data_IF_567024277730
#
_entry.id   IF_567024277730
#
_cell.length_a   1.000
_cell.length_b   1.000
_cell.length_c   1.000
_cell.angle_alpha   90.00
_cell.angle_beta   90.00
_cell.angle_gamma   90.00
#
_symmetry.space_group_name_H-M   'P 1'
#
loop_
_entity.id
_entity.type
_entity.pdbx_description
1 polymer ?
#
# COMPACT_ATOMS: atom_id res chain seq x y z
N UNK A 1 -2.64 -2.26 -19.91
CA UNK A 1 -2.97 -2.15 -18.76
C UNK A 1 -3.89 -0.57 -18.49
N UNK A 2 -5.20 -0.77 -18.17
CA UNK A 2 -5.87 0.06 -17.81
C UNK A 2 -6.01 0.93 -16.28
N UNK A 3 -5.72 1.89 -16.17
CA UNK A 3 -5.59 1.85 -14.87
C UNK A 3 -6.61 3.47 -14.65
N UNK A 4 -7.00 3.24 -13.39
CA UNK A 4 -8.66 3.69 -12.87
C UNK A 4 -8.42 4.49 -11.78
N UNK A 5 -7.09 4.03 -10.70
CA UNK A 5 -7.10 4.55 -9.15
C UNK A 5 -5.92 4.72 -8.60
N UNK A 6 -6.05 5.96 -7.41
CA UNK A 6 -4.52 5.95 -7.21
C UNK A 6 -4.64 5.43 -5.88
N UNK A 7 -3.96 4.55 -4.99
CA UNK A 7 -3.89 4.18 -3.91
C UNK A 7 -2.79 4.61 -2.91
N UNK A 8 -2.46 4.41 -1.71
CA UNK A 8 -2.02 4.59 -0.68
C UNK A 8 -1.30 3.15 -0.13
N UNK A 9 -0.31 2.63 0.16
CA UNK A 9 0.74 1.35 0.27
C UNK A 9 1.04 1.72 2.04
N UNK A 10 1.08 1.58 3.39
CA UNK A 10 1.08 1.37 3.94
C UNK A 10 1.89 -0.07 4.39
N UNK A 11 3.33 0.37 4.68
CA UNK A 11 4.26 -0.90 4.61
C UNK A 11 4.76 -1.01 6.16
N UNK A 12 4.58 -2.00 6.48
CA UNK A 12 5.26 -2.15 7.88
C UNK A 12 6.59 -2.48 8.34
N UNK A 13 7.18 -1.75 9.27
CA UNK A 13 8.65 -1.98 9.81
C UNK A 13 8.51 -1.97 11.42
N UNK A 14 10.10 -2.49 12.05
CA UNK A 14 10.37 -1.81 12.78
C UNK A 14 11.08 -0.64 12.85
N UNK A 15 11.00 0.19 13.38
CA UNK A 15 11.19 1.49 13.30
C UNK A 15 12.74 1.05 14.30
N UNK A 16 14.15 1.66 13.97
CA UNK A 16 15.01 1.57 14.63
C UNK A 16 15.56 1.95 15.70
N UNK A 17 14.89 3.59 15.54
CA UNK A 17 15.53 4.48 16.72
C UNK A 17 14.57 4.28 18.02
N UNK A 18 13.42 4.12 17.43
CA UNK A 18 12.23 3.70 18.59
C UNK A 18 12.32 2.28 19.24
N UNK A 19 12.50 1.17 18.37
CA UNK A 19 12.35 0.15 18.71
C UNK A 19 10.86 -0.35 18.16
N UNK A 20 9.81 0.59 17.69
CA UNK A 20 8.50 0.31 17.68
C UNK A 20 8.24 0.04 15.91
N UNK A 21 6.98 -0.84 16.19
CA UNK A 21 6.65 -1.11 14.51
C UNK A 21 6.05 0.00 14.11
N UNK A 22 6.02 0.77 12.95
CA UNK A 22 5.67 1.09 12.30
C UNK A 22 4.54 1.02 10.95
N UNK A 23 4.12 1.91 10.26
CA UNK A 23 3.71 2.43 8.93
C UNK A 23 4.41 3.63 8.63
N UNK A 24 4.82 2.92 7.41
CA UNK A 24 5.47 4.29 5.79
C UNK A 24 4.63 4.34 5.15
N UNK A 25 3.72 5.14 4.54
CA UNK A 25 2.86 5.52 3.64
C UNK A 25 3.28 5.88 2.42
N UNK A 26 3.10 5.01 1.22
CA UNK A 26 3.62 5.93 0.32
C UNK A 26 2.58 5.82 -0.93
N UNK A 27 2.07 6.89 -1.71
CA UNK A 27 1.26 7.49 -2.59
C UNK A 27 1.61 6.58 -3.71
N UNK A 28 0.61 5.66 -4.59
CA UNK A 28 1.09 5.26 -5.82
C UNK A 28 -0.45 5.84 -6.67
N UNK A 29 0.09 6.61 -7.92
CA UNK A 29 -0.94 6.88 -8.71
C UNK A 29 -1.45 5.76 -10.00
N UNK A 30 -2.05 5.97 -10.98
CA UNK A 30 -2.23 5.17 -12.15
C UNK A 30 -1.78 3.57 -11.89
N UNK A 31 -2.35 3.16 -10.71
CA UNK A 31 -2.72 1.77 -11.00
C UNK A 31 -4.27 1.00 -11.32
N UNK A 32 -4.11 0.04 -11.47
CA UNK A 32 -5.48 -0.74 -11.96
C UNK A 32 -6.39 -1.40 -10.84
N UNK A 33 -7.47 -0.73 -10.04
CA UNK A 33 -8.02 -1.26 -8.83
C UNK A 33 -9.22 -2.38 -9.46
N UNK A 34 -9.51 -3.44 -8.72
CA UNK A 34 -10.52 -4.26 -9.41
C UNK A 34 -11.15 -4.53 -7.83
N UNK A 35 -12.20 -4.05 -7.96
CA UNK A 35 -13.01 -4.42 -6.70
C UNK A 35 -14.10 -5.85 -6.95
N UNK A 36 -13.76 -6.90 -6.24
CA UNK A 36 -14.22 -8.41 -6.85
C UNK A 36 -15.89 -8.31 -6.74
N UNK A 37 -15.99 -7.87 -5.15
CA UNK A 37 -17.31 -8.08 -4.92
C UNK A 37 -18.69 -7.50 -5.46
N UNK A 38 -18.41 -6.63 -6.08
CA UNK A 38 -19.26 -6.42 -7.24
C UNK A 38 -19.50 -7.34 -8.27
N UNK A 39 -18.64 -8.36 -8.58
CA UNK A 39 -18.90 -9.20 -9.58
C UNK A 39 -19.04 -10.78 -8.80
N UNK A 40 -19.49 -10.79 -7.96
CA UNK A 40 -19.86 -11.76 -6.97
C UNK A 40 -20.62 -13.01 -7.70
N UNK A 41 -21.08 -13.00 -8.38
CA UNK A 41 -21.82 -14.54 -8.99
C UNK A 41 -21.32 -15.41 -9.50
N UNK A 42 -20.67 -15.64 -9.24
CA UNK A 42 -19.35 -17.17 -8.57
C UNK A 42 -18.91 -17.43 -7.73
N UNK A 43 -19.47 -17.85 -6.25
CA UNK A 43 -19.10 -17.70 -5.08
C UNK A 43 -17.80 -19.20 -5.38
N UNK A 44 -17.70 -19.36 -6.02
CA UNK A 44 -17.06 -20.93 -5.89
C UNK A 44 -15.40 -20.42 -6.60
N UNK A 45 -15.09 -18.99 -6.29
CA UNK A 45 -13.49 -18.79 -5.49
C UNK A 45 -13.32 -19.06 -4.24
N UNK A 46 -13.05 -20.19 -4.39
CA UNK A 46 -12.40 -20.11 -2.98
C UNK A 46 -11.36 -19.71 -1.92
N UNK A 47 -10.86 -18.28 -2.76
CA UNK A 47 -10.11 -17.44 -2.51
C UNK A 47 -11.09 -16.14 -1.94
N UNK A 48 -10.34 -15.66 -0.55
CA UNK A 48 -11.65 -14.97 0.15
C UNK A 48 -10.63 -13.37 -0.52
N UNK A 49 -10.35 -13.49 -1.73
CA UNK A 49 -10.15 -12.15 -2.34
C UNK A 49 -11.17 -11.32 -2.59
N UNK A 50 -11.17 -10.09 -2.03
CA UNK A 50 -12.33 -8.97 -2.40
C UNK A 50 -11.59 -8.20 -3.74
N UNK A 51 -10.37 -7.82 -3.13
CA UNK A 51 -9.27 -6.63 -4.24
C UNK A 51 -8.56 -7.03 -4.92
N UNK A 52 -8.57 -7.04 -5.95
CA UNK A 52 -7.28 -7.56 -7.40
C UNK A 52 -6.48 -5.47 -7.26
N UNK A 53 -5.28 -5.46 -7.29
CA UNK A 53 -4.54 -4.57 -7.77
C UNK A 53 -3.73 -4.89 -8.43
N UNK A 54 -3.15 -3.82 -9.61
CA UNK A 54 -2.06 -4.26 -10.50
C UNK A 54 -1.22 -2.95 -10.26
N UNK A 55 0.20 -3.05 -9.92
CA UNK A 55 0.57 -1.72 -10.23
C UNK A 55 2.00 -1.52 -11.15
N UNK A 56 1.22 -0.98 -12.42
CA UNK A 56 2.12 -0.97 -13.61
C UNK A 56 3.68 -0.16 -12.99
N UNK A 57 4.42 -0.84 -13.86
CA UNK A 57 6.52 -0.48 -13.56
C UNK A 57 6.31 1.17 -13.96
N UNK A 58 5.42 1.92 -14.66
CA UNK A 58 5.36 3.26 -15.05
C UNK A 58 4.32 3.84 -14.16
N UNK A 59 4.13 3.48 -12.99
CA UNK A 59 3.33 4.39 -12.39
C UNK A 59 3.89 5.39 -10.91
N UNK A 60 3.45 6.40 -10.77
CA UNK A 60 3.97 7.39 -10.40
C UNK A 60 4.18 6.92 -9.05
N UNK A 61 5.36 7.15 -8.30
CA UNK A 61 5.37 6.80 -7.12
C UNK A 61 6.07 7.99 -6.63
N UNK A 62 4.90 7.97 -4.99
CA UNK A 62 5.19 9.11 -4.24
C UNK A 62 7.17 9.88 -4.08
N UNK A 63 7.46 10.66 -4.47
CA UNK A 63 8.98 11.03 -4.32
C UNK A 63 9.98 10.37 -4.87
N UNK A 64 9.28 9.66 -6.36
CA UNK A 64 10.15 9.27 -6.73
C UNK A 64 10.55 7.87 -6.01
N UNK A 65 9.87 7.24 -4.91
CA UNK A 65 10.13 5.31 -4.20
C UNK A 65 10.43 4.63 -4.83
N UNK A 66 11.70 3.92 -4.53
CA UNK A 66 11.62 2.19 -5.62
C UNK A 66 11.18 1.40 -4.62
N UNK A 67 10.33 0.11 -5.59
CA UNK A 67 10.45 -0.58 -5.19
C UNK A 67 11.99 -1.37 -4.33
N UNK A 68 11.67 -2.31 -3.46
CA UNK A 68 12.20 -3.26 -2.92
C UNK A 68 11.85 -4.56 -2.43
N UNK A 69 12.23 -5.49 -2.13
CA UNK A 69 11.71 -6.87 -1.31
C UNK A 69 11.67 -6.50 -0.29
N UNK A 70 10.81 -7.05 0.60
CA UNK A 70 10.17 -7.04 1.76
C UNK A 70 11.45 -7.22 2.78
N UNK A 71 12.28 -8.36 2.05
CA UNK A 71 13.35 -8.85 3.26
C UNK A 71 14.54 -7.41 3.62
N UNK A 72 14.50 -7.21 2.05
CA UNK A 72 15.27 -5.94 2.32
C UNK A 72 15.36 -4.61 2.79
N UNK A 73 13.66 -4.05 2.48
CA UNK A 73 12.88 -3.29 3.03
C UNK A 73 13.37 -3.39 4.72
N UNK A 74 13.21 -4.17 5.58
CA UNK A 74 12.90 -4.18 6.93
C UNK A 74 14.20 -4.02 7.62
N UNK A 75 15.64 -4.13 6.77
CA UNK A 75 16.79 -4.45 6.88
C UNK A 75 17.35 -3.10 6.31
N UNK A 76 16.77 -1.89 6.08
CA UNK A 76 17.60 -0.93 5.75
C UNK A 76 17.25 0.33 7.27
N UNK A 77 18.43 1.28 7.09
CA UNK A 77 17.59 2.07 8.24
C UNK A 77 16.83 2.83 7.90
N UNK A 78 16.12 3.75 9.00
CA UNK A 78 14.82 4.16 9.12
C UNK A 78 14.66 5.26 8.36
N UNK A 79 16.19 6.38 7.52
CA UNK A 79 16.13 6.79 6.76
C UNK A 79 15.87 6.42 5.19
N UNK A 80 16.85 5.43 5.14
CA UNK A 80 16.69 4.51 3.26
C UNK A 80 14.72 4.15 3.36
N UNK A 81 14.61 3.70 4.17
CA UNK A 81 12.97 2.82 3.82
C UNK A 81 12.37 3.99 3.58
N UNK A 82 12.46 4.93 3.71
CA UNK A 82 11.84 6.30 3.75
C UNK A 82 11.60 6.90 1.96
N UNK A 83 12.67 5.97 1.12
CA UNK A 83 12.90 6.42 -0.05
C UNK A 83 12.55 5.43 -1.11
N UNK A 84 11.58 4.13 -0.50
CA UNK A 84 11.62 2.76 -0.81
C UNK A 84 10.33 1.96 -0.83
N UNK A 85 9.36 1.41 -1.36
CA UNK A 85 8.80 1.13 -0.66
C UNK A 85 8.52 -0.66 -0.89
N UNK A 86 7.99 -1.28 -0.49
CA UNK A 86 7.71 -2.53 -0.43
C UNK A 86 6.12 -3.46 -0.66
N UNK A 87 5.90 -4.64 -0.95
CA UNK A 87 4.86 -5.24 -0.54
C UNK A 87 5.15 -6.62 0.40
N UNK A 88 4.15 -6.66 1.18
CA UNK A 88 3.95 -7.35 2.36
C UNK A 88 2.85 -8.00 2.61
N UNK A 89 2.28 -9.17 3.52
CA UNK A 89 1.25 -9.81 3.74
C UNK A 89 1.24 -9.34 4.67
N UNK A 90 -0.34 -8.76 5.29
CA UNK A 90 -0.50 -7.93 6.45
C UNK A 90 -0.34 -6.54 6.27
N UNK A 91 -0.24 -5.76 5.33
CA UNK A 91 0.20 -4.48 5.07
C UNK A 91 -1.23 -4.05 4.60
N UNK A 92 -1.04 -2.61 4.27
CA UNK A 92 -2.94 -1.92 4.02
C UNK A 92 -2.58 -1.04 2.75
N UNK A 93 -3.82 -1.00 2.21
CA UNK A 93 -3.26 -0.27 1.06
C UNK A 93 -5.27 0.28 1.27
N UNK A 94 -4.92 2.33 1.31
CA UNK A 94 -6.15 2.45 0.92
C UNK A 94 -6.23 2.57 -0.78
N UNK A 95 -7.74 3.00 -0.90
CA UNK A 95 -8.31 3.37 -2.23
C UNK A 95 -8.07 4.63 -2.13
N UNK A 96 -7.12 5.86 -2.58
CA UNK A 96 -7.00 6.84 -2.33
C UNK A 96 -5.78 7.60 -2.46
N UNK A 97 -5.87 9.09 -2.38
CA UNK A 97 -4.48 9.35 -2.08
C UNK A 97 -4.50 10.43 -0.39
N UNK A 98 -3.63 9.69 0.47
CA UNK A 98 -2.98 10.26 1.67
C UNK A 98 -2.65 11.60 1.65
N UNK A 99 -2.71 12.36 2.04
CA UNK A 99 -1.55 13.72 2.06
C UNK A 99 -1.13 13.69 3.75
N UNK A 100 -0.04 13.48 3.65
CA UNK A 100 0.61 13.54 4.70
C UNK A 100 1.80 14.98 4.79
N UNK A 101 1.71 15.94 6.39
CA UNK A 101 2.44 16.89 6.58
C UNK A 101 1.76 18.51 5.72
N UNK A 102 0.44 18.25 5.39
CA UNK A 102 0.03 19.36 5.42
C UNK A 102 -0.93 19.77 6.83
N UNK A 103 -1.37 20.70 7.22
CA UNK A 103 -1.95 21.64 8.19
C UNK A 103 -3.02 20.55 8.81
N UNK A 104 -3.02 19.69 7.66
CA UNK A 104 -4.78 18.91 8.43
C UNK A 104 -4.24 17.95 8.92
N UNK A 105 -4.22 18.55 10.36
CA UNK A 105 -4.21 17.02 11.66
C UNK A 105 -5.99 16.67 11.65
N UNK A 106 -5.78 15.55 11.08
CA UNK A 106 -6.79 14.39 10.98
C UNK A 106 -6.37 13.90 12.78
N UNK A 107 -7.76 14.72 13.24
CA UNK A 107 -8.14 14.02 14.87
C UNK A 107 -6.86 13.72 16.16
N UNK A 108 -5.73 14.32 15.85
CA UNK A 108 -5.09 14.19 17.10
C UNK A 108 -3.56 12.76 16.67
N UNK A 109 -3.97 12.61 14.88
CA UNK A 109 -2.79 11.94 14.21
C UNK A 109 -1.80 12.79 14.05
N UNK A 110 -0.73 13.10 14.46
CA UNK A 110 0.59 13.70 14.38
C UNK A 110 1.25 12.97 12.93
N UNK A 111 0.98 13.69 11.61
CA UNK A 111 2.34 13.28 10.62
C UNK A 111 3.38 13.96 10.26
N UNK A 112 3.70 14.87 10.88
CA UNK A 112 4.89 15.10 10.98
C UNK A 112 6.02 14.64 10.79
N UNK A 113 5.81 13.45 11.64
CA UNK A 113 7.39 12.48 11.43
C UNK A 113 7.15 11.37 9.47
N UNK A 114 6.01 11.33 8.70
CA UNK A 114 5.81 10.51 8.25
C UNK A 114 5.65 9.28 8.10
N UNK A 115 5.46 8.61 9.84
CA UNK A 115 4.99 7.41 10.28
C UNK A 115 3.56 7.51 11.16
N UNK A 116 3.66 6.19 10.78
CA UNK A 116 2.02 6.46 11.50
C UNK A 116 2.75 4.62 12.69
N UNK A 117 2.11 4.61 14.50
CA UNK A 117 2.46 3.65 14.60
C UNK A 117 1.73 2.37 14.18
N UNK A 118 2.14 1.11 14.88
CA UNK A 118 1.25 -0.15 14.57
C UNK A 118 0.01 0.03 15.66
N UNK A 119 0.35 0.59 16.52
CA UNK A 119 -0.81 0.67 17.60
C UNK A 119 -1.94 1.56 17.51
N UNK A 120 -1.59 2.84 16.11
CA UNK A 120 -2.67 3.73 16.14
C UNK A 120 -3.12 3.05 14.41
N UNK A 121 -2.66 2.55 13.97
CA UNK A 121 -2.92 2.24 12.37
C UNK A 121 -4.46 1.89 12.50
N UNK A 122 -5.21 0.83 13.15
CA UNK A 122 -6.41 0.52 13.15
C UNK A 122 -7.39 1.91 13.50
N UNK A 123 -6.84 3.14 14.26
CA UNK A 123 -8.02 3.98 14.45
C UNK A 123 -8.09 5.13 13.35
N UNK A 124 -6.26 4.95 12.59
CA UNK A 124 -6.51 6.14 11.45
C UNK A 124 -7.03 5.16 10.18
N UNK A 125 -7.28 3.96 9.87
CA UNK A 125 -7.60 3.71 8.95
C UNK A 125 -9.61 3.54 8.89
N UNK A 126 -10.03 3.34 10.23
CA UNK A 126 -11.55 3.28 10.61
C UNK A 126 -11.94 4.92 10.29
N UNK A 127 -10.51 6.04 9.97
CA UNK A 127 -11.20 7.69 9.24
C UNK A 127 -11.66 7.52 8.02
N UNK A 128 -11.11 6.61 7.11
CA UNK A 128 -11.05 6.38 5.86
C UNK A 128 -12.17 5.49 5.84
N UNK A 129 -12.36 4.27 6.26
CA UNK A 129 -13.07 3.63 5.82
C UNK A 129 -14.78 3.94 5.40
N UNK A 130 -15.16 5.42 5.71
CA UNK A 130 -16.32 5.64 5.34
C UNK A 130 -16.41 5.90 3.99
N UNK A 131 -15.71 6.49 3.44
CA UNK A 131 -15.53 7.18 1.82
C UNK A 131 -14.37 6.21 0.73
N UNK A 132 -13.72 5.68 1.55
CA UNK A 132 -12.15 4.84 0.91
C UNK A 132 -12.47 3.16 1.23
N UNK A 133 -12.47 2.21 0.00
CA UNK A 133 -11.74 0.92 0.10
C UNK A 133 -10.65 0.98 0.70
N UNK A 134 -10.60 -0.14 1.82
CA UNK A 134 -9.41 -0.28 2.63
C UNK A 134 -9.14 -1.80 2.59
N UNK A 135 -8.02 -2.41 1.88
CA UNK A 135 -7.36 -3.70 1.59
C UNK A 135 -6.81 -4.34 2.35
N UNK A 136 -6.36 -5.53 3.19
CA UNK A 136 -5.98 -6.11 3.76
C UNK A 136 -4.80 -6.66 2.80
N UNK A 137 -3.55 -6.88 2.71
CA UNK A 137 -3.23 -7.73 1.49
C UNK A 137 -2.85 -8.96 1.85
N UNK A 138 -3.41 -10.16 1.39
CA UNK A 138 -2.96 -11.58 1.85
C UNK A 138 -2.05 -12.34 0.62
N UNK A 139 -1.77 -11.33 -0.63
CA UNK A 139 -1.34 -12.14 -1.41
C UNK A 139 -0.45 -11.36 -2.44
N UNK A 140 0.61 -11.21 -2.42
CA UNK A 140 1.58 -10.55 -4.05
C UNK A 140 2.07 -11.59 -4.49
N UNK A 141 2.90 -10.78 -6.09
CA UNK A 141 3.65 -11.42 -6.78
C UNK A 141 4.15 -10.06 -7.67
N UNK A 142 6.09 -9.90 -7.86
CA UNK A 142 6.09 -9.12 -8.36
C UNK A 142 6.92 -10.07 -10.09
N UNK A 143 5.92 -9.59 -10.98
CA UNK A 143 5.85 -9.47 -12.40
C UNK A 143 6.62 -8.51 -13.32
N UNK A 144 7.06 -7.90 -12.69
CA UNK A 144 8.32 -6.76 -13.22
C UNK A 144 9.67 -7.39 -13.82
N UNK A 145 9.84 -8.36 -13.96
CA UNK A 145 10.96 -9.42 -14.48
C UNK A 145 10.68 -10.36 -15.91
N UNK A 146 9.78 -9.95 -16.43
CA UNK A 146 9.09 -11.02 -17.85
C UNK A 146 7.93 -9.98 -18.33
N UNK A 147 8.37 -10.15 -19.63
CA UNK A 147 7.51 -9.46 -20.95
C UNK A 147 7.86 -8.35 -21.26
N UNK A 148 7.14 -7.31 -22.06
CA UNK A 148 7.66 -6.04 -22.37
C UNK A 148 7.15 -4.71 -21.15
N UNK A 149 7.27 -4.16 -20.89
CA UNK A 149 7.55 -2.98 -20.21
C UNK A 149 6.09 -2.76 -20.45
N UNK A 150 5.32 -2.70 -21.50
CA UNK A 150 4.00 -2.28 -21.29
C UNK A 150 2.75 -3.40 -20.13
N UNK A 151 3.42 -4.28 -19.52
CA UNK A 151 2.54 -5.65 -19.28
C UNK A 151 3.19 -6.14 -17.74
N UNK A 152 4.37 -4.86 -17.65
CA UNK A 152 5.49 -5.66 -16.49
C UNK A 152 4.59 -4.43 -14.87
N UNK A 153 4.31 -5.40 -13.99
CA UNK A 153 3.88 -4.79 -12.69
C UNK A 153 3.77 -5.43 -11.34
N UNK A 154 3.36 -5.10 -10.52
CA UNK A 154 3.04 -5.85 -9.25
C UNK A 154 1.47 -6.03 -8.94
N UNK A 155 1.66 -7.55 -9.04
CA UNK A 155 0.18 -7.59 -8.20
C UNK A 155 -0.28 -8.00 -7.20
N UNK A 156 -1.27 -7.39 -6.59
CA UNK A 156 -1.30 -7.57 -5.66
C UNK A 156 -3.17 -7.97 -5.07
N UNK A 157 -3.32 -8.85 -4.09
CA UNK A 157 -4.61 -9.63 -3.79
C UNK A 157 -4.95 -9.13 -1.97
N UNK A 158 -6.00 -9.04 -1.71
CA UNK A 158 -6.63 -8.63 -0.55
C UNK A 158 -8.13 -9.07 -0.05
N UNK A 159 -8.44 -8.35 0.84
CA UNK A 159 -9.48 -8.44 1.70
C UNK A 159 -10.06 -6.99 2.24
#
# INVERSE_FOLDING_TARGET
MITNQDITVFNLRVDKESRREVFIPTNISEVSFVDLRASSGTSERAENLQFKIRIPIHARFQDGRTYVPEAKYKLMDDKEAKKHWTLQKGCYIIAGTVFFGDDRKFDDFDFSSGVITAARIRDFLDLFSYNHDIVNVTEYADNTTRGSDAVKHWRVGGQ
#
